data_IF_903076561747
#
_entry.id   IF_903076561747
#
_cell.length_a   1.000
_cell.length_b   1.000
_cell.length_c   1.000
_cell.angle_alpha   90.00
_cell.angle_beta   90.00
_cell.angle_gamma   90.00
#
_symmetry.space_group_name_H-M   'P 1'
#
loop_
_entity.id
_entity.type
_entity.pdbx_description
1 polymer ?
#
# COMPACT_ATOMS: atom_id res chain seq x y z
N UNK A 1 -69.65 -49.95 49.25
CA UNK A 1 -68.48 -49.08 49.89
C UNK A 1 -67.27 -49.64 48.88
N UNK A 2 -66.66 -50.75 48.92
CA UNK A 2 -65.76 -51.49 48.39
C UNK A 2 -66.13 -51.17 46.53
N UNK A 3 -66.81 -51.22 46.13
CA UNK A 3 -67.00 -50.78 44.40
C UNK A 3 -67.07 -49.27 44.08
N UNK A 4 -67.22 -48.32 45.39
CA UNK A 4 -67.41 -46.49 44.96
C UNK A 4 -66.09 -46.19 44.94
N UNK A 5 -65.02 -46.82 46.03
CA UNK A 5 -63.91 -46.25 45.86
C UNK A 5 -63.09 -47.33 44.69
N UNK A 6 -62.82 -47.88 44.15
CA UNK A 6 -62.42 -48.62 42.99
C UNK A 6 -63.09 -47.76 41.62
N UNK A 7 -64.56 -47.21 41.69
CA UNK A 7 -64.38 -46.46 40.52
C UNK A 7 -63.97 -45.28 40.58
N UNK A 8 -63.65 -44.74 41.48
CA UNK A 8 -63.07 -43.14 42.26
C UNK A 8 -61.36 -43.40 41.90
N UNK A 9 -61.21 -44.60 41.99
CA UNK A 9 -59.49 -44.85 41.77
C UNK A 9 -59.24 -44.97 39.88
N UNK A 10 -60.24 -45.51 39.48
CA UNK A 10 -60.40 -45.98 38.04
C UNK A 10 -60.46 -44.67 36.97
N UNK A 11 -61.03 -43.66 37.58
CA UNK A 11 -61.60 -42.34 36.88
C UNK A 11 -60.36 -41.75 37.14
N UNK A 12 -59.42 -41.57 38.29
CA UNK A 12 -58.43 -41.08 38.53
C UNK A 12 -57.39 -41.21 37.61
N UNK A 13 -57.24 -42.33 37.37
CA UNK A 13 -56.04 -42.96 37.01
C UNK A 13 -56.18 -42.27 34.86
N UNK A 14 -57.91 -42.36 34.34
CA UNK A 14 -58.15 -42.32 33.47
C UNK A 14 -58.09 -40.53 33.08
N UNK A 15 -58.08 -40.13 34.26
CA UNK A 15 -57.46 -38.12 33.64
C UNK A 15 -56.13 -38.03 33.83
N UNK A 16 -55.29 -38.72 34.68
CA UNK A 16 -54.17 -38.18 34.61
C UNK A 16 -53.09 -38.92 33.05
N UNK A 17 -53.89 -40.39 32.76
CA UNK A 17 -53.44 -40.93 31.41
C UNK A 17 -53.67 -39.75 30.40
N UNK A 18 -55.30 -39.27 30.57
CA UNK A 18 -55.82 -37.91 29.45
C UNK A 18 -54.30 -36.21 29.25
N UNK A 19 -54.24 -36.18 30.55
CA UNK A 19 -53.40 -35.04 31.12
C UNK A 19 -51.97 -35.82 30.42
N UNK A 20 -51.46 -36.94 30.43
CA UNK A 20 -50.44 -37.04 30.00
C UNK A 20 -50.24 -37.37 28.63
N UNK A 21 -51.25 -37.39 27.82
CA UNK A 21 -51.64 -37.34 26.39
C UNK A 21 -51.63 -36.10 25.57
N UNK A 22 -52.19 -35.76 26.36
CA UNK A 22 -52.19 -34.25 25.83
C UNK A 22 -51.48 -33.36 26.17
N UNK A 23 -50.00 -33.73 26.80
CA UNK A 23 -48.93 -33.03 27.42
C UNK A 23 -48.08 -33.61 26.34
N UNK A 24 -47.96 -34.98 26.22
CA UNK A 24 -47.22 -35.09 24.79
C UNK A 24 -47.47 -34.76 23.85
N UNK A 25 -48.82 -34.36 23.10
CA UNK A 25 -49.22 -33.99 21.85
C UNK A 25 -49.07 -32.83 21.91
N UNK A 26 -49.15 -31.94 22.81
CA UNK A 26 -48.61 -30.33 22.99
C UNK A 26 -46.80 -30.54 22.71
N UNK A 27 -46.46 -31.27 23.48
CA UNK A 27 -44.63 -31.59 23.25
C UNK A 27 -44.34 -31.75 21.74
N UNK A 28 -44.92 -32.69 21.23
CA UNK A 28 -44.76 -33.12 19.88
C UNK A 28 -45.40 -31.96 18.76
N UNK A 29 -46.05 -31.37 18.76
CA UNK A 29 -46.87 -30.04 18.33
C UNK A 29 -45.52 -28.90 18.33
N UNK A 30 -44.82 -28.50 19.69
CA UNK A 30 -44.00 -27.49 20.11
C UNK A 30 -42.71 -27.84 19.00
N UNK A 31 -42.57 -29.31 19.17
CA UNK A 31 -40.87 -29.75 18.06
C UNK A 31 -41.14 -29.52 16.71
N UNK A 32 -42.64 -30.10 16.27
CA UNK A 32 -42.27 -29.63 14.88
C UNK A 32 -42.82 -28.00 14.05
N UNK A 33 -43.43 -27.18 15.30
CA UNK A 33 -43.15 -25.96 14.52
C UNK A 33 -41.52 -25.28 14.58
N UNK A 34 -41.03 -25.89 15.74
CA UNK A 34 -39.25 -25.46 15.98
C UNK A 34 -38.69 -26.13 15.02
N UNK A 35 -39.09 -27.40 14.43
CA UNK A 35 -38.27 -28.30 12.99
C UNK A 35 -38.61 -27.25 12.24
N UNK A 36 -39.48 -26.94 11.50
CA UNK A 36 -40.24 -26.29 10.94
C UNK A 36 -39.48 -25.10 10.30
N UNK A 37 -39.35 -24.51 11.39
CA UNK A 37 -38.71 -22.62 11.46
C UNK A 37 -37.07 -22.93 11.42
N UNK A 38 -36.54 -23.90 11.48
CA UNK A 38 -35.02 -24.25 11.47
C UNK A 38 -35.03 -24.66 9.94
N UNK A 39 -35.85 -25.46 9.22
CA UNK A 39 -35.77 -25.44 8.15
C UNK A 39 -36.25 -24.23 7.06
N UNK A 40 -36.77 -23.85 7.59
CA UNK A 40 -37.34 -22.27 6.71
C UNK A 40 -35.68 -21.46 7.17
N UNK A 41 -35.05 -21.71 8.21
CA UNK A 41 -33.90 -21.10 8.57
C UNK A 41 -32.96 -21.07 7.57
N UNK A 42 -33.01 -22.49 7.51
CA UNK A 42 -31.82 -23.47 6.76
C UNK A 42 -31.97 -23.57 5.40
N UNK A 43 -32.78 -23.45 4.67
CA UNK A 43 -33.57 -23.77 3.37
C UNK A 43 -33.95 -24.80 3.01
N UNK A 44 -33.82 -25.58 4.06
CA UNK A 44 -34.29 -26.94 3.80
C UNK A 44 -35.51 -27.23 3.22
N UNK A 45 -35.59 -28.04 1.79
CA UNK A 45 -37.03 -28.57 1.34
C UNK A 45 -38.22 -29.15 2.39
N UNK A 46 -39.14 -28.54 2.54
CA UNK A 46 -40.43 -29.07 3.06
C UNK A 46 -40.96 -30.84 3.59
N UNK A 47 -40.42 -31.28 2.33
CA UNK A 47 -40.62 -32.78 2.11
C UNK A 47 -39.75 -33.29 3.04
N UNK A 48 -38.26 -32.77 3.10
CA UNK A 48 -37.33 -33.99 3.53
C UNK A 48 -37.67 -33.98 5.33
N UNK A 49 -38.07 -35.47 5.47
CA UNK A 49 -38.27 -36.20 6.58
C UNK A 49 -37.05 -36.91 7.23
N UNK A 50 -36.30 -36.27 7.63
CA UNK A 50 -34.76 -36.77 8.18
C UNK A 50 -34.75 -36.89 10.01
N UNK A 51 -35.21 -37.69 10.79
CA UNK A 51 -35.06 -37.59 11.81
C UNK A 51 -33.88 -36.85 12.39
N UNK A 52 -32.54 -37.23 11.97
CA UNK A 52 -30.94 -36.68 12.13
C UNK A 52 -30.78 -35.40 11.47
N UNK A 53 -31.95 -34.48 10.60
CA UNK A 53 -31.73 -33.23 10.15
C UNK A 53 -31.90 -32.66 11.50
N UNK A 54 -33.09 -33.23 12.31
CA UNK A 54 -33.49 -32.13 13.44
C UNK A 54 -31.81 -31.86 14.13
N UNK A 55 -31.29 -32.85 14.75
CA UNK A 55 -30.10 -33.01 15.42
C UNK A 55 -29.15 -31.90 14.78
N UNK A 56 -28.88 -32.15 13.53
CA UNK A 56 -27.65 -31.19 12.09
C UNK A 56 -28.02 -29.45 12.24
N UNK A 57 -29.38 -29.33 12.51
CA UNK A 57 -30.17 -27.76 12.28
C UNK A 57 -29.92 -27.33 13.91
N UNK A 58 -30.15 -28.35 14.96
CA UNK A 58 -30.11 -27.91 16.01
C UNK A 58 -28.40 -27.10 16.22
N UNK A 59 -27.24 -28.27 15.98
CA UNK A 59 -26.60 -28.43 15.87
C UNK A 59 -25.92 -27.07 15.49
N UNK A 60 -26.40 -26.78 14.39
CA UNK A 60 -26.36 -25.42 13.41
C UNK A 60 -26.43 -24.40 14.34
N UNK A 61 -27.76 -24.45 15.02
CA UNK A 61 -28.52 -23.17 15.67
C UNK A 61 -27.64 -22.89 17.44
N UNK A 62 -26.56 -24.17 17.72
CA UNK A 62 -26.11 -23.96 18.99
C UNK A 62 -24.61 -23.60 18.42
N UNK A 63 -24.67 -23.45 17.02
CA UNK A 63 -22.76 -22.78 16.58
C UNK A 63 -21.70 -24.18 17.02
N UNK A 64 -22.36 -25.52 16.72
CA UNK A 64 -21.36 -26.26 16.99
C UNK A 64 -20.77 -26.89 15.30
N UNK A 65 -19.48 -26.84 15.43
CA UNK A 65 -18.78 -26.99 13.98
C UNK A 65 -19.18 -28.43 13.35
N UNK A 66 -20.11 -28.29 12.59
CA UNK A 66 -20.37 -29.81 11.74
C UNK A 66 -18.95 -30.72 11.70
N UNK A 67 -19.35 -31.87 12.18
CA UNK A 67 -18.36 -33.09 11.25
C UNK A 67 -18.22 -33.51 10.30
N UNK A 68 -17.24 -33.85 9.45
CA UNK A 68 -17.23 -34.57 8.40
C UNK A 68 -17.74 -35.22 7.91
N UNK A 69 -18.48 -36.11 8.65
CA UNK A 69 -19.77 -36.97 8.33
C UNK A 69 -20.96 -36.36 8.47
N UNK A 70 -20.92 -35.49 9.21
CA UNK A 70 -22.08 -34.28 8.89
C UNK A 70 -22.00 -33.26 7.65
N UNK A 71 -21.25 -32.58 7.41
CA UNK A 71 -20.97 -32.33 5.67
C UNK A 71 -21.65 -33.25 4.80
N UNK A 72 -20.78 -34.21 4.58
CA UNK A 72 -20.96 -35.51 3.84
C UNK A 72 -22.43 -35.62 3.71
N UNK A 73 -23.17 -35.80 4.65
CA UNK A 73 -24.90 -36.07 4.64
C UNK A 73 -25.42 -34.86 4.19
N UNK A 74 -24.58 -33.94 4.21
CA UNK A 74 -25.44 -32.28 3.65
C UNK A 74 -25.16 -33.03 2.12
N UNK A 75 -24.48 -33.41 1.82
CA UNK A 75 -23.87 -33.72 0.34
C UNK A 75 -24.49 -34.72 -0.26
N UNK A 76 -24.52 -35.55 0.17
CA UNK A 76 -25.48 -37.07 0.16
C UNK A 76 -26.97 -36.94 -0.17
N UNK A 77 -27.17 -35.82 0.55
CA UNK A 77 -28.51 -35.44 0.66
C UNK A 77 -29.39 -34.11 -0.21
N UNK A 78 -28.62 -33.76 -1.26
CA UNK A 78 -28.43 -32.64 -1.98
C UNK A 78 -28.92 -31.10 -1.40
N UNK A 79 -28.47 -31.16 -0.41
CA UNK A 79 -28.89 -29.95 0.38
C UNK A 79 -27.48 -28.45 0.71
N UNK A 80 -27.38 -28.36 -0.42
CA UNK A 80 -26.09 -27.62 -1.11
C UNK A 80 -26.20 -26.62 -0.47
N UNK A 81 -27.61 -25.53 0.07
CA UNK A 81 -28.03 -23.75 0.47
C UNK A 81 -27.74 -24.34 1.73
N UNK A 82 -27.92 -25.49 2.33
CA UNK A 82 -27.91 -25.72 3.66
C UNK A 82 -26.47 -25.81 4.03
N UNK A 83 -25.26 -26.25 3.27
CA UNK A 83 -24.01 -26.63 3.63
C UNK A 83 -23.70 -25.30 3.32
N UNK A 84 -23.70 -24.18 2.27
CA UNK A 84 -23.39 -22.95 2.36
C UNK A 84 -23.57 -22.17 3.71
N UNK A 85 -24.81 -22.29 4.31
CA UNK A 85 -25.20 -21.62 5.28
C UNK A 85 -24.86 -21.74 6.18
N UNK A 86 -23.95 -23.23 6.59
CA UNK A 86 -23.39 -23.26 7.53
C UNK A 86 -21.70 -23.29 7.30
N UNK A 87 -21.04 -22.72 6.20
CA UNK A 87 -19.69 -22.71 6.11
C UNK A 87 -20.28 -21.26 6.52
N UNK A 88 -20.71 -20.78 6.04
CA UNK A 88 -20.93 -18.73 5.91
C UNK A 88 -20.77 -18.85 7.70
N UNK A 89 -21.88 -19.33 8.65
CA UNK A 89 -21.54 -19.07 10.09
C UNK A 89 -20.39 -20.05 10.47
N UNK A 90 -19.89 -20.69 10.21
CA UNK A 90 -18.82 -21.10 10.49
C UNK A 90 -17.51 -20.05 10.63
N UNK A 91 -17.24 -19.48 8.84
CA UNK A 91 -16.82 -18.51 8.77
C UNK A 91 -16.88 -16.99 9.65
N UNK A 92 -17.87 -16.54 9.85
CA UNK A 92 -18.33 -15.38 10.25
C UNK A 92 -17.95 -16.15 12.41
N UNK A 93 -17.96 -17.49 12.39
CA UNK A 93 -17.38 -17.34 14.01
C UNK A 93 -15.79 -17.06 14.00
N UNK A 94 -15.26 -17.68 13.21
CA UNK A 94 -13.59 -17.75 12.76
C UNK A 94 -13.27 -15.88 12.27
N UNK A 95 -14.03 -15.26 11.96
CA UNK A 95 -13.99 -13.86 11.59
C UNK A 95 -13.94 -13.23 13.10
N UNK A 96 -15.01 -13.30 13.53
CA UNK A 96 -15.14 -12.88 14.87
C UNK A 96 -14.11 -13.15 15.89
N UNK A 97 -13.45 -14.05 15.87
CA UNK A 97 -12.07 -14.61 17.01
C UNK A 97 -11.05 -14.00 16.29
N UNK A 98 -10.54 -13.92 14.91
CA UNK A 98 -9.24 -13.12 14.45
C UNK A 98 -9.39 -11.69 14.17
N UNK A 99 -10.81 -10.95 14.46
CA UNK A 99 -11.13 -9.66 15.02
C UNK A 99 -11.71 -9.38 16.06
N UNK A 100 -11.43 -10.31 16.76
CA UNK A 100 -11.91 -9.96 18.31
C UNK A 100 -13.25 -9.34 19.06
N UNK A 101 -14.43 -9.85 17.91
CA UNK A 101 -15.70 -9.51 17.93
C UNK A 101 -16.34 -10.31 18.65
N UNK A 102 -15.28 -11.47 19.20
CA UNK A 102 -16.31 -12.63 20.25
C UNK A 102 -17.64 -12.11 20.61
N UNK A 103 -17.12 -11.05 21.53
CA UNK A 103 -18.27 -10.43 22.69
C UNK A 103 -19.35 -9.88 21.99
N UNK A 104 -19.69 -9.61 20.83
CA UNK A 104 -20.92 -9.51 19.78
C UNK A 104 -21.96 -10.69 20.16
N UNK A 105 -23.36 -10.33 20.21
CA UNK A 105 -24.34 -11.50 20.89
C UNK A 105 -24.85 -12.16 19.18
N UNK A 106 -25.02 -11.33 18.42
CA UNK A 106 -25.22 -12.26 16.93
C UNK A 106 -24.47 -12.35 16.33
N UNK A 107 -25.19 -13.68 16.01
CA UNK A 107 -24.87 -14.93 15.21
C UNK A 107 -25.21 -14.94 13.72
N UNK A 108 -26.08 -14.35 13.48
CA UNK A 108 -26.66 -14.14 12.26
C UNK A 108 -25.56 -14.05 11.01
N UNK A 109 -25.79 -14.35 10.17
CA UNK A 109 -24.72 -14.06 8.65
C UNK A 109 -25.50 -13.08 7.88
N UNK A 110 -26.79 -12.62 8.43
CA UNK A 110 -27.29 -11.20 8.32
C UNK A 110 -26.63 -10.10 8.83
N UNK A 111 -26.11 -10.17 10.22
CA UNK A 111 -25.72 -9.45 10.69
C UNK A 111 -24.84 -8.07 9.96
N UNK A 112 -24.71 -6.56 10.57
CA UNK A 112 -24.16 -5.74 10.31
C UNK A 112 -22.48 -5.89 10.30
N UNK A 113 -22.37 -6.83 11.39
CA UNK A 113 -21.00 -7.44 11.47
C UNK A 113 -20.55 -8.34 10.54
N UNK A 114 -21.21 -9.60 10.49
CA UNK A 114 -20.33 -10.35 9.11
C UNK A 114 -19.89 -9.63 8.02
N UNK A 115 -20.83 -8.28 7.70
CA UNK A 115 -20.41 -7.84 6.23
C UNK A 115 -19.57 -7.15 6.75
N UNK A 116 -19.09 -5.76 7.47
CA UNK A 116 -17.78 -5.77 7.87
C UNK A 116 -16.81 -6.60 8.34
N UNK A 117 -16.68 -8.03 9.12
CA UNK A 117 -15.30 -8.27 9.39
C UNK A 117 -15.06 -9.06 7.80
N UNK A 118 -16.09 -9.71 6.70
CA UNK A 118 -15.72 -10.06 5.37
C UNK A 118 -15.04 -8.82 4.63
N UNK A 119 -15.56 -7.24 5.09
CA UNK A 119 -14.34 -6.79 3.81
C UNK A 119 -13.59 -6.50 4.77
N UNK A 120 -12.90 -6.65 5.90
CA UNK A 120 -11.72 -6.45 7.04
C UNK A 120 -11.00 -7.13 6.32
N UNK A 121 -11.68 -8.73 6.08
CA UNK A 121 -11.22 -9.72 5.23
C UNK A 121 -10.25 -9.90 4.21
N UNK A 122 -10.94 -9.49 3.08
CA UNK A 122 -10.55 -8.94 2.27
C UNK A 122 -10.13 -7.44 1.61
N UNK A 123 -9.63 -7.11 2.87
CA UNK A 123 -8.34 -5.86 2.68
C UNK A 123 -9.04 -4.13 2.28
N UNK A 124 -10.11 -4.37 2.14
CA UNK A 124 -11.39 -3.28 1.74
C UNK A 124 -11.65 -2.43 2.33
N UNK A 125 -11.32 -0.88 2.51
CA UNK A 125 -11.36 0.23 2.92
C UNK A 125 -12.60 0.08 3.93
N UNK A 126 -13.38 0.33 5.29
CA UNK A 126 -14.50 0.50 5.77
C UNK A 126 -15.03 2.18 5.51
N UNK A 127 -16.39 1.83 5.16
CA UNK A 127 -16.37 3.61 5.36
C UNK A 127 -16.86 3.76 6.44
N UNK A 128 -16.79 5.29 6.56
CA UNK A 128 -17.34 5.67 8.40
C UNK A 128 -18.32 5.55 8.73
N UNK A 129 -19.26 5.12 8.02
CA UNK A 129 -20.53 4.45 8.94
C UNK A 129 -20.72 3.86 9.46
N UNK A 130 -19.51 2.66 8.99
CA UNK A 130 -19.27 1.38 9.31
C UNK A 130 -17.94 1.04 10.88
N UNK A 131 -16.88 2.34 10.52
CA UNK A 131 -16.33 2.48 11.83
C UNK A 131 -17.08 3.23 12.98
N UNK A 132 -17.87 3.81 12.38
CA UNK A 132 -19.26 4.69 13.69
C UNK A 132 -19.96 3.44 14.29
N UNK A 133 -20.19 2.14 13.06
CA UNK A 133 -21.27 0.98 14.21
C UNK A 133 -20.33 0.51 15.22
N UNK A 134 -19.42 0.22 14.63
CA UNK A 134 -18.11 0.00 15.52
C UNK A 134 -18.02 -0.01 16.58
N UNK A 135 -17.99 1.15 17.36
CA UNK A 135 -17.45 2.33 17.82
C UNK A 135 -19.26 2.32 18.87
N UNK A 136 -20.04 2.60 18.24
CA UNK A 136 -21.89 2.49 19.00
C UNK A 136 -21.50 1.22 19.60
N UNK A 137 -21.63 0.00 18.81
CA UNK A 137 -21.33 -1.32 19.62
C UNK A 137 -20.18 -1.51 20.72
N UNK A 138 -19.47 -0.83 20.87
CA UNK A 138 -18.49 -1.41 21.83
C UNK A 138 -17.59 -2.13 21.52
N UNK A 139 -17.51 -2.37 20.48
CA UNK A 139 -16.71 -3.30 19.20
C UNK A 139 -15.05 -2.54 19.43
N UNK A 140 -14.38 -2.29 20.73
CA UNK A 140 -13.16 -1.54 20.59
C UNK A 140 -11.77 -1.59 19.72
N UNK A 141 -11.89 -3.55 20.08
CA UNK A 141 -10.89 -3.76 19.76
C UNK A 141 -10.74 -4.43 18.03
N UNK A 142 -11.92 -4.60 17.54
CA UNK A 142 -12.31 -4.75 16.60
C UNK A 142 -12.15 -3.19 15.53
N UNK A 143 -12.74 -2.26 15.98
CA UNK A 143 -12.43 -0.78 15.71
C UNK A 143 -11.17 -0.54 15.39
N UNK A 144 -10.52 -0.17 16.44
CA UNK A 144 -8.64 -0.45 16.58
C UNK A 144 -7.92 -1.27 15.04
N UNK A 145 -8.41 -2.57 15.05
CA UNK A 145 -7.74 -3.32 13.84
C UNK A 145 -8.32 -2.93 12.68
N UNK A 146 -9.57 -2.29 12.69
CA UNK A 146 -9.81 -1.56 11.08
C UNK A 146 -9.25 -0.49 10.59
N UNK A 147 -9.06 0.69 11.66
CA UNK A 147 -8.17 1.64 11.76
C UNK A 147 -6.80 1.81 11.29
N UNK A 148 -6.17 0.67 11.54
CA UNK A 148 -4.69 0.15 11.57
C UNK A 148 -4.88 -0.03 10.21
N UNK A 149 -5.71 -0.99 9.77
CA UNK A 149 -5.90 -1.48 8.62
C UNK A 149 -5.93 -0.58 7.48
N UNK A 150 -6.93 0.81 7.48
CA UNK A 150 -7.08 1.86 7.05
C UNK A 150 -5.67 3.07 6.87
N UNK A 151 -5.31 3.10 8.01
CA UNK A 151 -3.62 3.85 8.24
C UNK A 151 -2.98 3.36 7.09
N UNK A 152 -2.89 2.16 6.99
CA UNK A 152 -1.75 1.28 6.34
C UNK A 152 -2.10 1.67 5.04
N UNK A 153 -3.18 1.23 4.47
CA UNK A 153 -3.91 1.37 2.91
C UNK A 153 -3.39 2.74 2.81
N UNK A 154 -4.00 3.81 3.10
CA UNK A 154 -3.32 5.02 2.83
C UNK A 154 -1.63 5.54 3.02
N UNK A 155 -1.00 5.03 3.46
CA UNK A 155 0.14 4.85 3.96
C UNK A 155 0.56 4.08 2.25
N UNK A 156 0.40 3.09 2.09
CA UNK A 156 0.39 2.31 0.40
C UNK A 156 0.18 3.45 -0.19
N UNK A 157 -1.00 3.93 -0.46
CA UNK A 157 -1.44 5.57 -1.21
C UNK A 157 -0.61 6.18 -1.69
N UNK A 158 -0.01 6.64 -0.47
CA UNK A 158 1.06 7.38 -0.36
C UNK A 158 2.33 7.30 -1.18
N UNK A 159 2.62 6.13 -0.43
CA UNK A 159 4.08 5.67 -1.19
C UNK A 159 4.01 5.64 -2.61
N UNK A 160 2.68 4.59 -3.13
CA UNK A 160 2.71 4.53 -4.68
C UNK A 160 2.03 5.56 -5.43
N UNK A 161 1.57 7.16 -5.11
CA UNK A 161 2.00 8.43 -5.64
C UNK A 161 2.92 9.40 -5.60
N UNK A 162 3.96 8.76 -4.22
CA UNK A 162 5.32 9.53 -3.99
C UNK A 162 6.45 8.62 -5.31
N UNK A 163 6.31 7.40 -5.67
CA UNK A 163 6.54 6.79 -6.57
C UNK A 163 6.41 7.12 -7.93
N UNK A 164 4.57 7.20 -7.96
CA UNK A 164 4.59 7.92 -9.69
C UNK A 164 5.33 9.51 -9.95
N UNK A 165 5.36 10.15 -8.82
CA UNK A 165 6.47 11.59 -9.05
C UNK A 165 8.03 11.65 -8.86
N UNK A 166 7.97 10.38 -8.41
CA UNK A 166 9.76 10.17 -8.89
C UNK A 166 9.30 9.76 -10.09
N UNK A 167 9.01 8.52 -10.51
CA UNK A 167 9.14 7.86 -11.90
C UNK A 167 9.13 9.21 -12.93
N UNK A 168 8.08 10.34 -12.93
CA UNK A 168 8.40 11.07 -13.48
C UNK A 168 9.07 11.96 -13.86
N UNK A 169 9.39 12.59 -11.81
CA UNK A 169 11.01 13.23 -12.11
C UNK A 169 12.18 12.56 -12.84
N UNK A 170 12.35 11.77 -12.92
CA UNK A 170 13.25 10.23 -13.29
C UNK A 170 13.13 9.80 -14.60
N UNK A 171 12.24 10.81 -15.33
CA UNK A 171 11.53 9.91 -16.61
C UNK A 171 11.76 8.68 -17.11
N UNK A 172 11.22 7.80 -15.93
CA UNK A 172 10.82 6.37 -16.06
C UNK A 172 9.38 5.98 -17.07
N UNK A 173 9.55 5.21 -17.79
CA UNK A 173 8.44 4.94 -18.38
C UNK A 173 7.07 4.22 -17.51
N UNK A 174 6.29 4.94 -17.86
CA UNK A 174 4.82 4.35 -16.81
C UNK A 174 4.43 3.04 -16.85
N UNK A 175 4.97 2.01 -18.33
CA UNK A 175 4.71 0.55 -18.06
C UNK A 175 5.75 -0.04 -17.39
N UNK A 176 6.95 0.48 -16.42
CA UNK A 176 7.49 0.09 -15.95
C UNK A 176 7.68 -0.31 -14.30
N UNK A 177 7.09 -1.44 -14.23
CA UNK A 177 6.85 -1.87 -12.98
C UNK A 177 7.86 -2.74 -12.00
N UNK A 178 8.80 -1.94 -11.09
CA UNK A 178 9.50 -2.90 -10.58
C UNK A 178 9.84 -2.68 -9.35
N UNK A 179 9.81 -3.69 -8.15
CA UNK A 179 9.51 -2.83 -6.92
C UNK A 179 11.35 -2.58 -6.22
N UNK A 180 12.58 -2.81 -6.80
CA UNK A 180 13.80 -2.44 -6.93
C UNK A 180 13.86 -0.76 -7.57
N UNK A 181 12.85 -0.33 -8.22
CA UNK A 181 13.25 0.80 -8.83
C UNK A 181 12.72 1.99 -7.71
N UNK A 182 11.64 1.39 -7.17
CA UNK A 182 11.20 2.93 -6.03
C UNK A 182 12.36 3.26 -5.18
N UNK A 183 12.97 2.47 -4.80
CA UNK A 183 14.53 2.40 -3.85
C UNK A 183 15.50 3.03 -4.26
N UNK A 184 15.63 2.63 -5.36
CA UNK A 184 16.91 3.44 -6.83
C UNK A 184 16.38 4.92 -6.36
N UNK A 185 15.40 5.36 -6.77
CA UNK A 185 14.70 6.69 -7.42
C UNK A 185 14.91 7.35 -6.07
N UNK A 186 14.48 6.45 -4.87
CA UNK A 186 14.30 7.32 -3.71
C UNK A 186 15.38 7.93 -3.08
N UNK A 187 16.81 6.61 -3.16
CA UNK A 187 18.06 7.10 -2.96
C UNK A 187 18.92 8.03 -3.93
N UNK A 188 18.55 8.48 -5.05
CA UNK A 188 18.56 8.94 -6.01
C UNK A 188 18.57 10.61 -5.88
N UNK A 189 16.90 10.65 -4.76
CA UNK A 189 16.38 11.70 -4.48
C UNK A 189 17.08 12.39 -3.38
N UNK A 190 17.40 11.34 -2.27
CA UNK A 190 18.06 12.17 -0.75
C UNK A 190 19.16 11.86 -0.98
N UNK A 191 20.40 11.08 -1.45
CA UNK A 191 21.54 11.07 -1.29
C UNK A 191 22.82 11.37 -3.11
N UNK A 192 21.92 11.45 -3.77
CA UNK A 192 22.23 11.91 -5.04
C UNK A 192 23.73 11.14 -5.66
N UNK A 193 23.51 10.19 -5.35
CA UNK A 193 24.42 9.05 -5.42
C UNK A 193 24.34 7.39 -6.06
N UNK A 194 23.79 6.92 -6.71
CA UNK A 194 24.32 5.51 -7.13
C UNK A 194 25.54 4.73 -7.02
N UNK A 195 25.14 3.83 -6.95
CA UNK A 195 26.76 2.36 -6.79
C UNK A 195 26.72 2.07 -8.07
N UNK A 196 27.83 1.15 -8.56
CA UNK A 196 28.16 0.68 -9.62
C UNK A 196 26.76 0.15 -10.11
N UNK A 197 26.51 -1.15 -9.20
CA UNK A 197 25.33 -1.78 -9.32
C UNK A 197 24.19 -2.01 -9.70
N UNK A 198 23.81 -0.43 -9.01
CA UNK A 198 22.56 0.45 -9.70
C UNK A 198 22.79 1.10 -10.86
N UNK A 199 23.92 1.34 -11.24
CA UNK A 199 24.28 2.12 -12.45
C UNK A 199 23.69 1.13 -13.58
N UNK A 200 24.68 -0.13 -13.74
CA UNK A 200 24.30 -1.45 -14.25
C UNK A 200 22.83 -2.15 -14.20
N UNK A 201 21.85 -1.98 -13.49
CA UNK A 201 20.37 -2.46 -13.16
C UNK A 201 20.17 -1.37 -13.99
N UNK A 202 20.08 -0.10 -13.99
CA UNK A 202 19.50 0.94 -14.87
C UNK A 202 19.99 0.57 -16.59
N UNK A 203 20.89 0.61 -16.81
CA UNK A 203 21.81 0.24 -18.12
C UNK A 203 20.42 -1.03 -18.57
N UNK A 204 20.95 -2.24 -17.68
CA UNK A 204 20.39 -3.44 -18.04
C UNK A 204 18.65 -3.41 -18.41
N UNK A 205 17.90 -2.29 -17.39
CA UNK A 205 16.66 -2.24 -17.76
C UNK A 205 16.34 -0.95 -19.16
N UNK A 206 17.35 -0.60 -19.54
CA UNK A 206 17.56 0.45 -20.66
C UNK A 206 16.66 1.88 -20.38
N UNK A 207 17.26 2.24 -19.25
CA UNK A 207 16.52 3.19 -18.41
C UNK A 207 17.62 4.22 -18.56
N UNK A 208 17.76 4.75 -19.57
CA UNK A 208 18.96 5.39 -20.10
C UNK A 208 18.80 6.99 -19.73
N UNK A 209 17.59 7.40 -19.83
CA UNK A 209 17.08 8.81 -19.66
C UNK A 209 17.23 9.07 -17.98
N UNK A 210 16.88 8.46 -16.90
CA UNK A 210 17.44 8.38 -15.54
C UNK A 210 18.65 7.78 -15.38
N UNK A 211 19.30 7.27 -16.02
CA UNK A 211 20.92 7.12 -15.95
C UNK A 211 21.54 8.26 -16.35
N UNK A 212 21.04 9.26 -17.10
CA UNK A 212 21.73 10.60 -17.91
C UNK A 212 21.42 11.89 -16.59
N UNK A 213 20.56 11.46 -16.35
CA UNK A 213 19.77 12.33 -14.86
C UNK A 213 20.62 12.01 -13.77
N UNK A 214 20.55 10.79 -13.06
CA UNK A 214 21.43 10.13 -12.01
C UNK A 214 23.04 10.35 -12.00
N UNK A 215 23.77 10.88 -13.86
CA UNK A 215 24.82 11.04 -13.76
C UNK A 215 24.92 12.53 -13.70
N UNK A 216 23.97 13.33 -14.06
CA UNK A 216 24.20 14.57 -14.07
C UNK A 216 23.87 15.04 -12.41
N UNK A 217 23.32 14.49 -11.89
CA UNK A 217 23.17 14.90 -10.11
C UNK A 217 24.53 14.48 -9.84
N UNK A 218 25.35 13.55 -10.21
CA UNK A 218 26.42 13.34 -8.91
C UNK A 218 27.54 13.86 -9.96
N UNK A 219 27.50 14.53 -10.97
CA UNK A 219 28.42 15.53 -11.58
C UNK A 219 27.85 17.20 -10.99
N UNK A 220 26.63 17.50 -10.91
CA UNK A 220 26.55 18.54 -10.17
C UNK A 220 27.12 18.48 -8.40
N UNK A 221 26.53 17.61 -7.79
CA UNK A 221 27.26 17.13 -6.17
C UNK A 221 29.09 17.66 -6.32
N UNK A 222 29.83 17.14 -7.23
CA UNK A 222 31.25 16.99 -7.44
C UNK A 222 31.51 18.60 -7.90
N UNK A 223 30.34 19.14 -8.87
CA UNK A 223 31.03 20.43 -8.90
C UNK A 223 31.06 21.14 -7.64
N UNK A 224 29.64 21.23 -6.79
CA UNK A 224 29.86 21.81 -5.93
C UNK A 224 30.78 21.63 -4.74
N UNK A 225 31.23 20.67 -4.83
CA UNK A 225 32.49 20.35 -3.79
C UNK A 225 34.47 21.12 -4.36
N UNK A 226 33.74 20.90 -5.62
CA UNK A 226 35.33 21.52 -6.51
C UNK A 226 35.27 23.09 -6.53
N UNK A 227 33.84 23.71 -6.40
CA UNK A 227 33.50 25.19 -6.54
C UNK A 227 33.23 25.19 -5.10
N UNK A 228 33.40 25.10 -4.21
CA UNK A 228 32.94 25.49 -2.65
C UNK A 228 31.61 26.10 -2.64
N UNK A 229 30.73 25.21 -3.62
CA UNK A 229 29.47 25.56 -3.38
C UNK A 229 28.24 24.72 -2.92
N UNK A 230 29.01 24.04 -1.90
CA UNK A 230 27.97 22.54 -0.72
C UNK A 230 26.87 23.36 -0.06
N UNK A 231 27.32 24.76 0.21
CA UNK A 231 26.41 25.40 1.34
C UNK A 231 25.32 25.42 0.71
N UNK A 232 25.44 25.51 -0.59
CA UNK A 232 23.51 25.81 -1.42
C UNK A 232 22.46 24.74 -1.56
N UNK A 233 21.59 25.21 -1.12
CA UNK A 233 20.48 23.86 -0.90
C UNK A 233 19.80 22.99 -2.02
N UNK A 234 19.90 23.97 -3.30
CA UNK A 234 19.35 23.72 -4.02
C UNK A 234 20.37 22.48 -4.20
N UNK A 235 19.89 20.87 -5.10
CA UNK A 235 20.33 19.82 -5.67
C UNK A 235 19.50 19.25 -7.19
N UNK A 236 18.82 20.65 -7.65
CA UNK A 236 18.14 20.52 -8.97
C UNK A 236 19.54 20.65 -10.07
N UNK A 237 19.23 19.78 -10.93
CA UNK A 237 20.05 19.79 -12.28
C UNK A 237 19.35 21.37 -13.19
N UNK A 238 18.49 21.73 -13.23
CA UNK A 238 17.81 22.52 -13.70
C UNK A 238 17.78 24.19 -12.72
N UNK A 239 18.77 23.93 -11.41
CA UNK A 239 19.27 25.13 -10.84
C UNK A 239 19.93 26.22 -11.57
N UNK A 240 20.24 27.29 -11.41
CA UNK A 240 21.34 28.44 -11.84
C UNK A 240 22.46 28.14 -11.52
N UNK A 241 22.66 27.64 -10.51
CA UNK A 241 24.19 27.37 -9.87
C UNK A 241 24.45 25.86 -10.94
N UNK A 242 24.20 25.10 -11.16
CA UNK A 242 24.62 24.03 -11.98
C UNK A 242 25.00 24.83 -13.16
N UNK A 243 23.90 25.47 -14.09
CA UNK A 243 24.85 25.87 -15.30
C UNK A 243 25.96 26.68 -15.18
N UNK A 244 26.00 27.62 -14.24
CA UNK A 244 26.88 28.43 -13.46
C UNK A 244 28.52 27.65 -13.57
N UNK A 245 28.37 26.61 -12.78
CA UNK A 245 29.54 25.15 -12.69
C UNK A 245 29.91 24.80 -14.24
N UNK A 246 28.99 24.36 -14.62
CA UNK A 246 28.93 23.69 -15.65
C UNK A 246 29.84 24.43 -16.88
N UNK A 247 29.84 25.51 -16.97
CA UNK A 247 30.56 26.90 -17.21
C UNK A 247 32.00 26.86 -16.87
N UNK A 248 32.10 27.40 -15.19
CA UNK A 248 32.96 27.40 -14.95
C UNK A 248 34.64 25.69 -14.95
N UNK A 249 33.70 24.72 -15.24
CA UNK A 249 34.14 23.84 -15.36
C UNK A 249 35.36 23.70 -16.62
N UNK A 250 33.77 24.18 -17.82
CA UNK A 250 34.10 24.08 -19.43
C UNK A 250 35.35 25.58 -19.64
N UNK A 251 35.66 26.73 -18.54
CA UNK A 251 36.09 27.48 -18.83
C UNK A 251 35.74 29.09 -19.00
N UNK A 252 34.41 28.85 -19.36
CA UNK A 252 33.74 29.89 -19.86
C UNK A 252 33.54 31.35 -19.10
N UNK A 253 33.41 31.87 -19.60
CA UNK A 253 33.32 32.91 -19.09
C UNK A 253 32.30 33.64 -18.75
N UNK A 254 32.09 33.68 -17.55
CA UNK A 254 30.58 34.08 -16.56
C UNK A 254 30.11 35.19 -17.03
N UNK A 255 28.87 35.66 -17.62
CA UNK A 255 28.67 36.97 -17.74
C UNK A 255 28.04 37.74 -16.87
N UNK A 256 28.20 39.16 -16.35
CA UNK A 256 28.12 39.85 -15.19
C UNK A 256 26.80 39.62 -14.65
N UNK A 257 25.83 39.10 -14.95
CA UNK A 257 24.40 38.54 -14.09
C UNK A 257 24.59 37.35 -13.66
N UNK A 258 25.91 36.51 -14.11
CA UNK A 258 26.10 35.37 -13.45
C UNK A 258 26.90 35.49 -12.52
N UNK A 259 27.74 36.38 -12.14
CA UNK A 259 28.39 36.61 -11.06
C UNK A 259 27.37 37.51 -9.60
N UNK A 260 26.70 38.38 -10.25
CA UNK A 260 26.26 39.22 -9.11
C UNK A 260 25.29 38.10 -8.27
N UNK A 261 24.65 37.01 -8.85
CA UNK A 261 23.99 36.28 -8.88
C UNK A 261 24.94 35.06 -7.72
N UNK A 262 26.03 34.92 -8.08
CA UNK A 262 26.54 34.03 -6.92
C UNK A 262 27.08 35.20 -5.99
N UNK A 263 27.12 36.69 -5.81
CA UNK A 263 27.41 37.22 -4.52
C UNK A 263 25.88 37.35 -3.80
N UNK A 264 25.29 37.78 -4.52
CA UNK A 264 23.70 37.96 -3.88
C UNK A 264 23.02 36.37 -3.50
N UNK A 265 23.50 35.24 -3.83
CA UNK A 265 23.64 34.03 -3.00
C UNK A 265 23.95 33.42 -1.71
N UNK A 266 25.28 34.50 -1.67
CA UNK A 266 26.10 34.54 -0.59
C UNK A 266 27.93 33.00 -1.05
N UNK A 267 27.93 33.16 -2.15
CA UNK A 267 28.91 31.99 -2.58
C UNK A 267 30.23 32.39 -3.02
N UNK A 268 30.35 33.54 -1.90
CA UNK A 268 31.76 34.00 -2.12
C UNK A 268 33.15 33.14 -2.23
N UNK A 269 33.27 32.27 -1.91
CA UNK A 269 34.18 31.39 -2.38
C UNK A 269 34.03 30.97 -3.95
N UNK A 270 32.95 30.46 -3.96
CA UNK A 270 32.59 30.31 -5.58
C UNK A 270 32.88 31.31 -6.54
N UNK A 271 32.71 32.46 -5.77
CA UNK A 271 32.43 33.70 -6.76
C UNK A 271 33.59 34.13 -7.37
N UNK A 272 34.67 33.98 -5.96
CA UNK A 272 35.91 34.39 -6.33
C UNK A 272 36.77 33.43 -7.09
N UNK A 273 36.61 32.25 -7.12
CA UNK A 273 37.36 31.34 -8.14
C UNK A 273 36.84 32.16 -9.79
N UNK A 274 35.32 32.22 -9.82
CA UNK A 274 35.16 32.43 -10.93
C UNK A 274 35.90 33.96 -11.20
N UNK A 275 35.80 34.94 -10.66
CA UNK A 275 36.68 35.89 -10.91
C UNK A 275 38.17 35.68 -11.17
N UNK A 276 38.70 35.24 -10.16
CA UNK A 276 40.04 34.79 -10.69
C UNK A 276 40.27 33.93 -12.32
N UNK A 277 39.14 32.97 -12.54
CA UNK A 277 39.33 32.23 -13.77
C UNK A 277 39.01 33.55 -14.91
N UNK A 278 38.32 34.06 -14.49
CA UNK A 278 37.74 35.74 -15.71
C UNK A 278 39.23 36.16 -15.77
N UNK A 279 39.72 36.68 -15.26
CA UNK A 279 40.74 37.71 -14.99
C UNK A 279 42.16 37.04 -16.10
N UNK A 280 42.48 35.38 -15.25
CA UNK A 280 43.24 34.64 -16.07
C UNK A 280 43.03 34.34 -17.60
N UNK A 281 41.89 34.28 -17.90
CA UNK A 281 41.32 34.64 -19.26
C UNK A 281 41.43 35.48 -20.15
N UNK A 282 41.39 36.83 -19.86
CA UNK A 282 41.31 38.00 -19.81
C UNK A 282 43.24 38.74 -20.15
N UNK A 283 43.65 38.07 -19.10
CA UNK A 283 45.57 37.70 -19.24
C UNK A 283 46.29 36.99 -20.85
N UNK A 284 45.16 36.01 -20.61
CA UNK A 284 45.97 34.58 -21.78
C UNK A 284 45.48 36.01 -23.38
N UNK A 285 43.58 36.26 -23.61
CA UNK A 285 43.53 37.20 -24.22
C UNK A 285 44.55 38.31 -24.40
N UNK A 286 44.86 38.82 -23.85
CA UNK A 286 45.65 39.87 -23.78
C UNK A 286 47.10 39.48 -24.21
N UNK A 287 47.56 38.31 -23.88
CA UNK A 287 48.98 38.44 -24.74
C UNK A 287 49.38 37.27 -26.01
N UNK A 288 47.95 36.73 -26.31
CA UNK A 288 47.90 36.32 -27.57
C UNK A 288 47.62 37.58 -28.37
N UNK A 289 47.15 38.82 -28.11
CA UNK A 289 47.02 39.60 -29.08
C UNK A 289 48.38 40.66 -29.00
N UNK A 290 49.32 40.33 -27.97
CA UNK A 290 50.19 41.15 -27.64
C UNK A 290 51.11 40.36 -29.03
N UNK A 291 51.42 38.78 -28.98
CA UNK A 291 52.07 37.90 -30.14
C UNK A 291 51.54 38.17 -31.08
N UNK A 292 50.18 38.46 -31.60
CA UNK A 292 49.79 38.63 -32.67
C UNK A 292 50.31 39.66 -33.45
N UNK A 293 50.30 40.82 -32.59
CA UNK A 293 51.31 42.28 -33.05
C UNK A 293 52.50 41.79 -33.11
N UNK A 294 53.34 41.02 -32.34
CA UNK A 294 54.13 40.92 -32.37
C UNK A 294 54.97 40.12 -33.84
N UNK A 295 53.93 38.92 -34.17
CA UNK A 295 54.10 38.11 -35.04
C UNK A 295 53.91 39.14 -36.52
N UNK A 296 53.76 40.01 -36.64
CA UNK A 296 52.98 41.32 -37.98
C UNK A 296 54.08 42.09 -38.06
N UNK A 297 54.66 42.72 -36.50
CA UNK A 297 55.85 43.49 -36.85
C UNK A 297 56.90 42.86 -37.27
N UNK A 298 57.31 41.30 -37.29
CA UNK A 298 59.01 41.19 -37.39
C UNK A 298 58.54 39.84 -38.70
N UNK A 299 57.21 40.40 -39.42
CA UNK A 299 56.75 39.52 -40.81
C UNK A 299 57.14 37.80 -40.52
N UNK A 300 56.90 37.34 -39.41
CA UNK A 300 57.11 36.07 -39.51
C UNK A 300 56.67 35.04 -40.63
N UNK A 301 57.32 34.35 -41.34
CA UNK A 301 56.84 33.60 -42.17
C UNK A 301 55.66 32.86 -42.06
N UNK A 302 54.70 32.37 -42.74
CA UNK A 302 53.09 31.26 -42.30
C UNK A 302 53.59 30.39 -42.15
N UNK A 303 54.98 29.66 -42.60
CA UNK A 303 55.62 28.14 -42.58
C UNK A 303 55.43 28.09 -40.70
N UNK A 304 55.73 28.94 -39.98
CA UNK A 304 55.27 29.18 -38.32
C UNK A 304 54.31 29.13 -37.71
N UNK A 305 53.69 28.79 -38.13
CA UNK A 305 51.88 28.56 -37.52
C UNK A 305 51.69 27.53 -37.07
N UNK A 306 52.62 27.32 -36.29
CA UNK A 306 52.66 26.31 -34.90
C UNK A 306 51.04 26.26 -34.30
N UNK A 307 49.99 25.64 -34.16
CA UNK A 307 48.77 25.84 -33.86
C UNK A 307 49.06 25.73 -32.36
N UNK A 308 48.57 27.02 -31.88
CA UNK A 308 48.63 26.80 -30.37
C UNK A 308 47.12 25.98 -29.92
N UNK A 309 46.82 25.00 -30.00
CA UNK A 309 45.92 24.51 -30.09
C UNK A 309 45.96 24.22 -27.72
N UNK A 310 45.52 24.82 -27.38
CA UNK A 310 45.37 25.14 -26.14
C UNK A 310 45.28 23.46 -25.60
N UNK A 311 46.69 22.67 -25.35
CA UNK A 311 46.31 21.63 -24.69
C UNK A 311 46.15 21.96 -23.51
N UNK A 312 44.76 21.99 -23.05
CA UNK A 312 44.03 21.78 -21.98
C UNK A 312 45.26 20.50 -21.18
N UNK A 313 46.24 21.10 -19.61
CA UNK A 313 46.86 20.46 -19.08
C UNK A 313 45.90 20.03 -17.75
#
# INVERSE_FOLDING_TARGET
>A
MVRKNQLTETLSIAEKQKQNKENEENEVKRLEDELLALKAKYKVPKNVKYRFLHQLLLKLDTKNKLTNSEIKLLEDYNLNETLAIANQIQEFAELKIKYCATKYPDKSISSRLFSILEKLEKETILKKSELDWLEENQLTETFSIAEKQKQNNEEVKRLENEFLDLKEKYKVPKNVEYSFLHQLLFKLDTENKLTNSEIKLLKYYNLNETLAIANQIQEFAELKIKYCATKYPDKSISSRLFSILEKLEKETILKKSELDWLEENQLTETFSIAEKQKQNNEEVKRLENEFLDLKEKYKVPKMWNIVFTSTTF
#
